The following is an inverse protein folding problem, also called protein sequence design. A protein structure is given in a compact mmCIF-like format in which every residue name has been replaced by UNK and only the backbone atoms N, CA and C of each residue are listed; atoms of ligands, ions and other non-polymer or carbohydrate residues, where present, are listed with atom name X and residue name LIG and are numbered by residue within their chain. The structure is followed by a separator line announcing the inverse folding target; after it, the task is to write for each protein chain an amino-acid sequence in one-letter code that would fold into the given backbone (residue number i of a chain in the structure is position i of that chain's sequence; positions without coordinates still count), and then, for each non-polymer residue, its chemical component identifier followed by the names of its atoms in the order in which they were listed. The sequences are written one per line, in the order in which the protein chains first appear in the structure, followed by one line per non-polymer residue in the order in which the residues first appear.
data_IF_398449254263
#
_entry.id   IF_398449254263
#
_cell.length_a   1.000
_cell.length_b   1.000
_cell.length_c   1.000
_cell.angle_alpha   90.00
_cell.angle_beta   90.00
_cell.angle_gamma   90.00
#
_symmetry.space_group_name_H-M   'P 1'
#
loop_
_entity.id
_entity.type
_entity.pdbx_description
1 polymer ?
#
# COMPACT_ATOMS: atom_id res chain seq x y z
N UNK A 1 -20.12 10.15 -59.25
CA UNK A 1 -19.12 10.70 -58.65
C UNK A 1 -19.66 11.31 -56.92
N UNK A 2 -19.63 10.46 -55.87
CA UNK A 2 -19.05 10.96 -54.54
C UNK A 2 -19.08 12.50 -54.46
N UNK A 3 -19.24 12.83 -53.00
CA UNK A 3 -19.50 11.88 -51.27
C UNK A 3 -19.66 12.89 -50.87
N UNK A 4 -20.90 11.77 -49.98
CA UNK A 4 -21.02 12.13 -48.77
C UNK A 4 -20.61 12.34 -47.72
N UNK A 5 -20.10 13.40 -46.62
CA UNK A 5 -19.36 13.02 -45.66
C UNK A 5 -20.20 13.09 -44.31
N UNK A 6 -20.04 11.69 -43.78
CA UNK A 6 -20.34 11.54 -42.68
C UNK A 6 -19.47 12.10 -41.48
N UNK A 7 -19.63 12.86 -40.78
CA UNK A 7 -19.07 13.41 -39.36
C UNK A 7 -19.48 12.40 -38.40
N UNK A 8 -18.72 11.24 -38.53
CA UNK A 8 -18.68 10.36 -37.80
C UNK A 8 -17.96 10.93 -35.94
N UNK A 9 -18.87 10.90 -34.86
CA UNK A 9 -18.54 11.18 -33.72
C UNK A 9 -17.56 10.05 -33.42
N UNK A 10 -16.32 10.14 -33.01
CA UNK A 10 -15.48 9.34 -32.27
C UNK A 10 -15.97 9.19 -30.73
N UNK A 11 -16.65 8.33 -30.59
CA UNK A 11 -17.07 7.81 -28.88
C UNK A 11 -15.39 7.55 -28.69
N UNK A 12 -15.08 8.40 -27.77
CA UNK A 12 -13.72 8.03 -27.03
C UNK A 12 -14.57 7.57 -26.01
N UNK A 13 -14.27 6.26 -26.28
CA UNK A 13 -14.61 4.59 -25.59
C UNK A 13 -14.17 5.12 -23.97
N UNK A 14 -14.87 5.41 -23.11
CA UNK A 14 -14.58 5.61 -21.49
C UNK A 14 -14.16 4.33 -21.33
N UNK A 15 -13.04 4.32 -20.81
CA UNK A 15 -12.07 3.18 -20.38
C UNK A 15 -13.03 3.04 -18.85
N UNK A 16 -13.54 1.63 -18.52
CA UNK A 16 -13.89 1.45 -17.82
C UNK A 16 -13.70 1.72 -16.68
N UNK A 17 -13.98 2.87 -15.73
CA UNK A 17 -13.47 3.33 -14.58
C UNK A 17 -13.85 2.51 -13.22
N UNK A 18 -12.61 1.99 -12.65
CA UNK A 18 -13.18 1.29 -11.81
C UNK A 18 -13.83 2.36 -10.33
N UNK A 19 -15.04 1.29 -9.88
CA UNK A 19 -15.67 1.97 -8.63
C UNK A 19 -15.20 1.36 -7.10
N UNK A 20 -15.17 2.50 -6.29
CA UNK A 20 -14.81 1.83 -4.94
C UNK A 20 -15.74 2.55 -4.14
N UNK A 21 -16.30 2.49 -3.15
CA UNK A 21 -17.12 2.81 -2.05
C UNK A 21 -15.61 3.43 -1.14
N UNK A 22 -16.09 4.13 -0.47
CA UNK A 22 -15.50 4.75 0.98
C UNK A 22 -15.92 5.12 2.02
N UNK A 23 -15.40 4.96 2.79
CA UNK A 23 -15.56 5.18 4.69
C UNK A 23 -14.37 6.53 4.86
N UNK A 24 -15.00 7.03 6.58
CA UNK A 24 -13.65 7.57 7.14
C UNK A 24 -13.06 6.97 8.03
N UNK A 25 -12.30 6.77 8.82
CA UNK A 25 -11.44 6.45 10.29
C UNK A 25 -10.73 7.23 10.47
N UNK A 26 -10.02 7.16 12.21
CA UNK A 26 -9.17 7.44 12.92
C UNK A 26 -9.19 6.51 13.71
N UNK A 27 -7.99 6.30 13.94
CA UNK A 27 -7.08 5.36 14.98
C UNK A 27 -6.19 6.04 15.60
N UNK A 28 -5.16 6.82 14.89
CA UNK A 28 -4.04 7.13 15.44
C UNK A 28 -3.02 6.37 15.32
N UNK A 29 -3.09 5.14 14.38
CA UNK A 29 -2.16 3.97 14.87
C UNK A 29 -1.13 3.75 13.22
N UNK A 30 0.08 3.51 13.93
CA UNK A 30 1.56 3.13 12.80
C UNK A 30 0.74 2.57 11.15
N UNK A 31 -0.41 1.51 11.31
CA UNK A 31 -0.77 1.08 10.15
C UNK A 31 0.11 0.23 9.72
N UNK A 32 -0.49 -0.71 8.46
CA UNK A 32 0.18 -2.10 7.82
C UNK A 32 1.00 -1.39 7.01
N UNK A 33 1.68 -0.44 6.92
CA UNK A 33 2.53 -0.06 6.05
C UNK A 33 3.95 0.42 6.46
N UNK A 34 3.95 0.27 8.05
CA UNK A 34 4.88 0.91 9.05
C UNK A 34 5.34 2.34 8.80
N UNK A 35 4.02 2.99 8.61
CA UNK A 35 3.75 4.75 8.65
C UNK A 35 3.86 5.66 9.96
N UNK A 36 4.91 4.90 10.65
CA UNK A 36 4.67 5.40 12.25
C UNK A 36 5.68 4.97 13.13
N UNK A 37 5.50 4.70 14.22
CA UNK A 37 6.25 4.38 15.67
C UNK A 37 5.35 3.39 16.80
N UNK A 38 6.27 2.93 17.48
CA UNK A 38 5.54 2.45 18.75
C UNK A 38 4.42 3.52 19.88
N UNK A 39 4.94 5.06 19.37
CA UNK A 39 4.17 5.96 19.90
C UNK A 39 2.54 6.09 18.87
N UNK A 40 2.45 5.53 17.62
CA UNK A 40 1.31 5.74 16.96
C UNK A 40 2.10 6.56 15.24
N UNK A 41 0.81 6.72 14.56
CA UNK A 41 1.13 6.92 12.96
C UNK A 41 1.81 8.19 13.24
N UNK A 42 2.72 8.38 12.23
CA UNK A 42 3.20 9.87 11.82
C UNK A 42 2.53 10.70 11.50
N UNK A 43 2.66 12.01 12.02
CA UNK A 43 1.38 13.22 12.15
C UNK A 43 0.68 13.60 10.74
N UNK A 44 1.64 13.46 9.38
CA UNK A 44 1.41 13.46 7.89
C UNK A 44 0.41 12.42 7.63
N UNK A 45 -0.52 11.26 8.10
CA UNK A 45 -1.18 10.19 7.97
C UNK A 45 -2.23 11.06 7.93
N UNK A 46 -2.34 12.04 8.82
CA UNK A 46 -4.13 12.77 9.03
C UNK A 46 -4.16 13.65 8.02
N UNK A 47 -3.02 14.16 7.11
CA UNK A 47 -2.97 14.48 5.97
C UNK A 47 -1.72 15.02 5.17
N UNK A 48 -1.41 14.39 4.55
CA UNK A 48 -0.11 14.49 3.54
C UNK A 48 -0.01 15.91 3.00
N UNK A 49 -1.03 16.99 2.72
CA UNK A 49 -1.03 18.15 2.43
C UNK A 49 -2.58 18.63 1.38
N UNK A 50 -2.97 19.62 0.90
CA UNK A 50 -4.42 20.15 0.62
C UNK A 50 -4.60 19.05 -1.07
N UNK A 51 -5.63 18.05 -0.31
CA UNK A 51 -5.99 17.00 -0.65
C UNK A 51 -5.69 15.90 -1.19
N UNK A 52 -4.57 15.80 -0.30
CA UNK A 52 -3.62 14.63 -0.95
C UNK A 52 -3.75 14.15 0.89
N UNK A 53 -4.27 12.46 1.00
CA UNK A 53 -4.71 11.71 2.27
C UNK A 53 -3.81 10.65 2.28
N UNK A 54 -4.00 9.30 3.44
CA UNK A 54 -3.80 8.53 3.36
C UNK A 54 -5.00 8.31 3.37
N UNK A 55 -4.80 6.25 3.01
CA UNK A 55 -6.29 5.05 3.15
C UNK A 55 -5.51 4.19 3.53
N UNK A 56 -6.23 3.37 4.21
CA UNK A 56 -6.74 1.85 4.50
C UNK A 56 -7.08 1.58 3.56
N UNK A 57 -6.62 0.93 2.54
CA UNK A 57 -7.41 -0.14 1.48
C UNK A 57 -7.39 -1.37 1.91
N UNK A 58 -8.70 -1.83 0.80
CA UNK A 58 -9.32 -3.32 1.41
C UNK A 58 -7.91 -4.34 0.60
N UNK A 59 -8.20 -5.41 0.51
CA UNK A 59 -7.22 -6.45 0.61
C UNK A 59 -6.37 -6.39 -0.93
N UNK A 60 -7.53 -6.09 -1.95
CA UNK A 60 -7.45 -6.04 -3.27
C UNK A 60 -6.48 -4.82 -3.69
N UNK A 61 -6.09 -3.83 -2.76
CA UNK A 61 -5.58 -2.45 -2.76
C UNK A 61 -4.49 -2.79 -1.78
N UNK A 62 -4.33 -3.76 -1.23
CA UNK A 62 -3.16 -3.41 -0.23
C UNK A 62 -2.18 -4.80 -0.90
N UNK A 63 -2.83 -5.76 -0.81
CA UNK A 63 -1.87 -7.11 -1.28
C UNK A 63 -3.04 -8.19 -1.67
N UNK A 64 -3.22 -9.01 -2.81
CA UNK A 64 -4.19 -9.78 -3.60
C UNK A 64 -3.87 -10.93 -2.61
N UNK A 65 -1.94 -11.37 -3.16
CA UNK A 65 -1.50 -12.55 -2.26
C UNK A 65 -2.36 -12.89 -0.61
N UNK A 66 -2.89 -11.60 0.05
CA UNK A 66 -3.41 -11.82 1.21
C UNK A 66 -2.48 -11.29 2.22
N UNK A 67 -1.44 -10.37 1.99
CA UNK A 67 -0.54 -10.29 3.19
C UNK A 67 -1.18 -9.32 3.46
N UNK A 68 -0.59 -8.82 5.08
CA UNK A 68 -1.27 -8.10 6.08
C UNK A 68 -0.14 -7.15 6.73
N UNK A 69 0.67 -7.02 6.10
CA UNK A 69 1.91 -6.10 6.84
C UNK A 69 3.08 -5.88 5.39
N UNK A 70 3.66 -5.12 5.39
CA UNK A 70 3.88 -4.37 4.34
C UNK A 70 3.35 -4.87 2.74
N UNK A 71 2.33 -4.96 2.65
CA UNK A 71 1.79 -5.50 1.00
C UNK A 71 1.97 -4.33 -0.41
N UNK A 72 2.41 -5.31 -1.52
CA UNK A 72 2.88 -4.82 -2.22
C UNK A 72 2.22 -3.48 -3.09
N UNK A 73 0.64 -2.85 -2.67
CA UNK A 73 -0.01 -1.63 -2.70
C UNK A 73 0.50 -0.49 -1.80
N UNK A 74 1.45 -0.94 -0.58
CA UNK A 74 1.73 0.31 -0.02
C UNK A 74 2.26 1.08 -0.34
N UNK A 75 2.19 2.47 -0.39
CA UNK A 75 2.78 4.06 -0.94
C UNK A 75 2.40 3.90 -2.03
N UNK A 76 1.32 3.08 -2.77
CA UNK A 76 1.07 3.33 -3.95
C UNK A 76 -0.40 4.62 -4.37
N UNK A 77 -0.49 5.45 -4.86
CA UNK A 77 -1.55 6.71 -4.99
C UNK A 77 -2.83 6.25 -6.02
N UNK A 78 -3.46 6.72 -5.58
CA UNK A 78 -4.84 6.64 -6.26
C UNK A 78 -5.44 8.10 -6.53
N UNK A 79 -5.84 8.58 -7.39
CA UNK A 79 -7.30 9.50 -7.78
C UNK A 79 -8.14 9.29 -7.40
N UNK A 80 -8.81 10.03 -6.67
CA UNK A 80 -10.79 9.11 -6.44
C UNK A 80 -11.80 10.95 -6.88
N UNK A 81 -12.11 10.25 -7.83
CA UNK A 81 -13.15 11.13 -8.59
C UNK A 81 -14.49 10.91 -7.86
N UNK A 82 -15.31 11.62 -6.67
CA UNK A 82 -16.75 11.88 -6.49
C UNK A 82 -17.81 11.56 -7.63
N UNK A 83 -18.53 10.55 -7.78
CA UNK A 83 -19.85 10.38 -8.44
C UNK A 83 -20.91 11.09 -8.13
N UNK A 84 -20.83 11.82 -6.79
CA UNK A 84 -21.96 12.41 -6.27
C UNK A 84 -22.91 11.52 -5.22
N UNK A 85 -22.64 10.16 -5.33
CA UNK A 85 -23.68 9.26 -4.77
C UNK A 85 -23.27 8.27 -3.83
N UNK A 86 -23.90 7.82 -2.58
CA UNK A 86 -23.81 7.25 -1.74
C UNK A 86 -23.83 5.60 -2.01
N UNK A 87 -23.33 4.94 -1.70
CA UNK A 87 -23.73 3.06 -2.22
C UNK A 87 -25.15 2.33 -1.77
N UNK A 88 -25.94 3.85 -1.22
CA UNK A 88 -27.43 3.00 -0.43
C UNK A 88 -27.86 4.15 -0.04
N UNK A 89 -29.28 4.44 0.07
CA UNK A 89 -30.08 5.39 0.27
C UNK A 89 -29.86 5.87 2.46
N UNK A 90 -29.26 5.18 3.15
CA UNK A 90 -28.95 5.37 4.12
C UNK A 90 -27.77 5.02 5.10
N UNK A 91 -26.78 4.85 3.69
CA UNK A 91 -25.16 4.59 4.57
C UNK A 91 -24.27 5.49 3.86
N UNK A 92 -24.51 6.71 3.89
CA UNK A 92 -23.85 8.29 3.43
C UNK A 92 -24.95 9.29 2.17
N UNK A 93 -24.46 10.45 2.43
CA UNK A 93 -25.01 11.57 1.75
C UNK A 93 -24.62 11.87 0.59
N UNK A 94 -23.38 11.06 -0.03
CA UNK A 94 -22.25 11.01 -0.78
C UNK A 94 -21.43 12.14 -1.18
N UNK A 95 -21.33 13.24 -2.21
CA UNK A 95 -20.36 13.67 -2.09
C UNK A 95 -20.75 14.79 -3.40
N UNK A 96 -19.54 15.97 -3.89
CA UNK A 96 -20.12 16.56 -5.02
C UNK A 96 -19.46 16.00 -5.66
N UNK A 97 -20.52 15.42 -6.82
CA UNK A 97 -19.74 15.06 -8.69
C UNK A 97 -18.22 16.04 -8.89
N UNK A 98 -18.11 15.05 -9.45
CA UNK A 98 -16.39 15.45 -9.94
C UNK A 98 -15.43 15.97 -8.97
N UNK A 99 -15.85 16.31 -7.73
CA UNK A 99 -15.00 16.24 -6.95
C UNK A 99 -13.99 15.74 -6.45
N UNK A 100 -12.28 15.91 -6.98
CA UNK A 100 -11.52 15.03 -6.74
C UNK A 100 -10.56 14.79 -5.60
N UNK A 101 -10.08 13.91 -4.80
CA UNK A 101 -8.45 13.94 -3.62
C UNK A 101 -7.85 12.84 -4.56
N UNK A 102 -6.81 12.76 -3.64
CA UNK A 102 -5.54 11.81 -4.12
C UNK A 102 -5.52 10.82 -2.66
N UNK A 103 -5.36 10.13 -2.48
CA UNK A 103 -4.96 9.09 -1.43
C UNK A 103 -3.60 8.47 -1.63
N UNK A 104 -3.23 7.85 -0.48
CA UNK A 104 -1.54 6.92 -1.00
C UNK A 104 -2.22 6.16 0.33
N UNK A 105 -2.22 4.66 0.30
CA UNK A 105 -2.49 3.47 0.47
C UNK A 105 -1.54 3.48 1.60
N UNK A 106 -1.16 3.46 2.99
CA UNK A 106 -0.77 3.38 3.90
C UNK A 106 -0.97 2.43 5.57
N UNK A 107 -2.29 1.74 4.98
CA UNK A 107 -2.82 0.33 5.86
C UNK A 107 -3.82 -0.17 5.43
N UNK A 108 -4.20 -1.32 5.49
CA UNK A 108 -4.75 -2.19 5.37
C UNK A 108 -6.54 -2.34 6.18
N UNK A 109 -7.55 -1.93 5.47
CA UNK A 109 -8.72 -2.63 5.39
C UNK A 109 -9.32 -3.99 5.65
N UNK A 110 -9.17 -4.83 7.11
CA UNK A 110 -9.19 -6.14 6.62
C UNK A 110 -10.50 -6.63 6.78
N UNK A 111 -10.69 -7.23 6.02
CA UNK A 111 -12.15 -8.19 5.95
C UNK A 111 -12.86 -8.43 7.44
N UNK A 112 -12.27 -8.89 8.06
CA UNK A 112 -12.53 -9.31 9.18
C UNK A 112 -13.10 -8.29 10.09
N UNK A 113 -14.55 -8.07 10.42
CA UNK A 113 -14.90 -7.22 11.26
C UNK A 113 -15.08 -5.76 10.56
N UNK A 114 -14.56 -5.85 9.08
CA UNK A 114 -15.01 -5.00 8.26
C UNK A 114 -16.07 -5.38 7.12
N UNK A 115 -16.55 -6.18 7.03
CA UNK A 115 -17.38 -7.22 5.85
C UNK A 115 -18.33 -6.47 4.97
N UNK A 116 -18.57 -5.67 5.79
CA UNK A 116 -19.52 -4.30 5.33
C UNK A 116 -18.94 -3.60 3.98
N UNK A 117 -17.79 -3.17 4.33
CA UNK A 117 -16.98 -2.19 3.66
C UNK A 117 -16.18 -2.88 2.50
N UNK A 118 -15.27 -3.33 3.41
CA UNK A 118 -13.42 -4.29 2.81
C UNK A 118 -13.87 -5.70 2.23
N UNK A 119 -14.00 -5.53 1.43
CA UNK A 119 -13.97 -6.96 1.01
C UNK A 119 -12.71 -7.85 0.67
N UNK A 120 -13.16 -9.14 0.51
CA UNK A 120 -12.09 -10.03 0.05
C UNK A 120 -11.40 -9.95 -1.50
N UNK A 121 -10.60 -10.57 -1.51
CA UNK A 121 -10.13 -10.50 -3.15
C UNK A 121 -10.73 -11.11 -3.99
N UNK A 122 -11.51 -10.56 -5.46
CA UNK A 122 -12.47 -10.90 -6.49
C UNK A 122 -13.62 -10.86 -5.35
N UNK A 123 -14.35 -10.53 -4.51
CA UNK A 123 -15.28 -10.72 -3.84
C UNK A 123 -16.24 -9.10 -4.28
N UNK A 124 -17.10 -8.80 -3.46
CA UNK A 124 -17.96 -7.74 -3.25
C UNK A 124 -17.95 -7.20 -1.53
N UNK A 125 -18.51 -6.36 -1.29
CA UNK A 125 -19.00 -5.82 -0.09
C UNK A 125 -20.13 -5.76 -0.47
N UNK A 126 -21.05 -5.47 0.70
CA UNK A 126 -22.64 -5.25 1.23
C UNK A 126 -23.52 -4.70 -0.08
N UNK A 127 -22.48 -3.64 -0.82
CA UNK A 127 -23.16 -2.72 -1.55
C UNK A 127 -22.83 -3.05 -3.06
N UNK A 128 -22.34 -4.04 -3.31
CA UNK A 128 -21.66 -4.39 -4.95
C UNK A 128 -20.29 -4.06 -5.37
N UNK A 129 -19.71 -3.43 -4.29
CA UNK A 129 -18.57 -2.88 -5.00
C UNK A 129 -17.12 -3.94 -4.40
N UNK A 130 -16.35 -4.40 -5.33
CA UNK A 130 -14.97 -5.44 -5.09
C UNK A 130 -13.69 -4.44 -4.36
N UNK A 131 -13.90 -2.70 -4.32
CA UNK A 131 -13.19 -1.99 -3.89
C UNK A 131 -13.09 -1.34 -2.62
N UNK A 132 -12.60 -0.89 -1.84
CA UNK A 132 -13.04 0.40 -0.63
C UNK A 132 -11.61 0.98 -0.77
N UNK A 133 -11.88 1.98 0.08
CA UNK A 133 -11.06 3.05 0.38
C UNK A 133 -11.59 3.03 1.72
N UNK A 134 -10.80 3.24 2.96
CA UNK A 134 -11.07 3.96 4.52
C UNK A 134 -9.75 4.93 4.47
N UNK A 135 -10.54 6.26 4.43
CA UNK A 135 -9.78 7.43 4.16
C UNK A 135 -9.46 8.17 5.93
N UNK A 136 -7.99 7.83 6.10
CA UNK A 136 -7.78 8.38 7.46
C UNK A 136 -8.03 9.53 7.54
N UNK A 137 -8.68 10.06 8.40
CA UNK A 137 -9.37 11.63 8.55
C UNK A 137 -9.62 11.48 9.76
N UNK A 138 -9.91 13.02 10.97
CA UNK A 138 -10.61 13.07 11.87
C UNK A 138 -11.77 13.62 11.60
N UNK A 139 -12.86 13.87 10.27
CA UNK A 139 -13.91 14.23 9.41
C UNK A 139 -13.66 13.80 8.24
N UNK A 140 -14.88 13.96 8.28
CA UNK A 140 -15.10 13.86 6.60
C UNK A 140 -14.46 14.74 5.87
N UNK A 141 -13.79 14.24 4.36
CA UNK A 141 -12.80 14.78 3.59
C UNK A 141 -13.68 15.45 2.18
N UNK A 142 -14.27 14.37 1.76
CA UNK A 142 -14.78 14.88 0.32
C UNK A 142 -15.75 14.45 -0.15
N UNK A 143 -16.85 14.34 1.12
CA UNK A 143 -18.56 13.37 1.76
C UNK A 143 -18.66 12.66 2.34
N UNK A 144 -19.96 12.12 2.23
CA UNK A 144 -19.94 11.38 3.36
C UNK A 144 -20.20 9.85 2.56
N UNK A 145 -19.35 8.69 2.89
CA UNK A 145 -19.76 7.70 2.11
C UNK A 145 -19.84 7.71 1.14
N UNK A 146 -18.99 8.56 0.05
CA UNK A 146 -18.87 9.06 -1.41
C UNK A 146 -18.54 7.49 -2.15
N UNK A 147 -19.30 7.09 -3.30
CA UNK A 147 -18.93 6.11 -4.25
C UNK A 147 -17.56 7.12 -5.13
N UNK A 148 -16.90 6.49 -4.92
CA UNK A 148 -15.99 7.36 -6.61
C UNK A 148 -15.14 6.29 -7.31
N UNK A 149 -15.34 6.96 -8.87
CA UNK A 149 -14.10 6.60 -9.64
C UNK A 149 -13.34 6.69 -9.35
N UNK A 150 -12.23 5.74 -9.52
CA UNK A 150 -10.52 5.50 -9.05
C UNK A 150 -9.88 5.62 -10.24
N UNK A 151 -8.70 5.41 -10.22
CA UNK A 151 -7.03 5.50 -10.89
C UNK A 151 -6.19 5.34 -10.29
N UNK A 152 -5.00 4.96 -10.88
CA UNK A 152 -3.89 4.69 -10.23
C UNK A 152 -3.11 5.70 -10.51
N UNK A 153 -2.21 6.47 -9.68
CA UNK A 153 -1.58 7.54 -10.63
C UNK A 153 -0.34 7.35 -9.36
N UNK A 154 0.73 8.56 -10.25
CA UNK A 154 1.79 8.38 -9.65
C UNK A 154 1.81 9.22 -8.49
N UNK A 155 2.21 9.41 -7.32
CA UNK A 155 2.22 9.55 -6.34
C UNK A 155 3.01 11.29 -6.42
N UNK A 156 2.22 12.30 -5.25
CA UNK A 156 2.52 13.42 -5.55
C UNK A 156 4.11 13.56 -4.74
N UNK A 157 4.97 14.75 -4.62
CA UNK A 157 6.46 14.74 -4.28
C UNK A 157 6.24 14.41 -2.98
N UNK A 158 5.25 14.98 -2.07
CA UNK A 158 5.29 15.14 -0.32
C UNK A 158 4.97 13.62 -0.26
N UNK A 159 3.98 13.20 -0.82
CA UNK A 159 3.31 11.99 -0.46
C UNK A 159 4.64 10.71 -0.76
N UNK A 160 5.42 11.08 -1.85
CA UNK A 160 6.58 10.09 -2.22
C UNK A 160 7.88 10.27 -0.78
N UNK A 161 8.08 11.53 -0.64
CA UNK A 161 8.72 11.89 0.49
C UNK A 161 8.47 11.69 2.27
N UNK A 162 7.29 11.60 2.51
CA UNK A 162 6.64 10.82 3.40
C UNK A 162 6.53 9.29 3.79
N UNK A 163 6.16 8.63 2.04
CA UNK A 163 6.45 7.36 2.11
C UNK A 163 8.04 7.13 2.53
N UNK A 164 8.96 7.54 1.86
CA UNK A 164 10.27 7.73 2.37
C UNK A 164 10.45 6.99 3.76
N UNK A 165 9.84 7.60 4.73
CA UNK A 165 9.95 7.13 6.10
C UNK A 165 9.14 6.16 6.77
N UNK A 166 8.69 5.39 5.61
CA UNK A 166 7.89 4.39 6.31
C UNK A 166 8.70 3.27 6.18
N UNK A 167 8.40 2.10 7.34
CA UNK A 167 9.15 1.27 7.14
C UNK A 167 9.21 0.04 6.27
N UNK A 168 7.88 -0.01 5.93
CA UNK A 168 7.84 -1.18 4.57
C UNK A 168 8.53 -0.35 3.28
N UNK A 169 8.75 0.50 2.85
CA UNK A 169 9.48 1.53 1.70
C UNK A 169 10.65 0.27 1.23
N UNK A 170 10.45 0.06 -0.02
CA UNK A 170 11.68 -1.06 -0.50
C UNK A 170 11.99 -2.03 0.11
N UNK A 171 10.74 -2.60 0.62
CA UNK A 171 10.20 -3.82 1.40
C UNK A 171 8.98 -4.85 1.10
N UNK A 172 8.19 -4.10 0.03
CA UNK A 172 7.05 -4.40 -0.01
C UNK A 172 6.91 -5.81 -0.65
N UNK A 173 5.67 -6.62 -0.26
CA UNK A 173 6.03 -7.81 -1.14
C UNK A 173 5.93 -7.37 -2.99
N UNK A 174 5.53 -8.24 -3.15
CA UNK A 174 5.98 -8.31 -4.92
C UNK A 174 4.04 -8.73 -5.32
N UNK A 175 3.45 -8.27 -6.24
CA UNK A 175 1.86 -8.45 -6.30
C UNK A 175 2.20 -8.28 -8.09
N UNK A 176 1.40 -9.02 -8.87
CA UNK A 176 1.56 -9.14 -9.96
C UNK A 176 -0.01 -8.60 -10.51
N UNK A 177 -0.77 -8.12 -9.64
CA UNK A 177 -2.38 -7.89 -10.12
C UNK A 177 -2.91 -6.45 -10.67
N UNK A 178 -4.26 -6.41 -11.19
CA UNK A 178 -3.86 -5.18 -12.31
C UNK A 178 -4.20 -3.69 -11.64
N UNK A 179 -4.51 -4.01 -10.56
CA UNK A 179 -5.13 -2.84 -10.31
C UNK A 179 -4.15 -1.40 -10.06
N UNK A 180 -2.76 -1.93 -9.83
CA UNK A 180 -1.63 -1.05 -9.59
C UNK A 180 -0.82 -0.85 -10.24
N UNK A 181 -1.08 -0.93 -12.22
CA UNK A 181 -0.92 -0.29 -12.91
C UNK A 181 0.65 -0.24 -13.20
N UNK A 182 1.02 -1.56 -14.20
CA UNK A 182 2.25 -2.09 -13.76
C UNK A 182 3.87 -0.46 -14.31
N UNK A 183 4.88 -0.67 -12.61
CA UNK A 183 5.21 0.56 -12.47
C UNK A 183 6.78 0.64 -13.51
N UNK A 184 6.59 0.15 -15.03
CA UNK A 184 7.68 0.09 -15.61
C UNK A 184 7.20 1.21 -16.91
N UNK A 185 6.47 2.47 -17.30
CA UNK A 185 6.34 3.26 -18.16
C UNK A 185 6.41 4.74 -17.75
N UNK A 186 6.09 5.00 -16.35
CA UNK A 186 6.16 6.66 -16.89
C UNK A 186 7.26 6.65 -16.65
N UNK A 187 7.71 7.76 -18.01
CA UNK A 187 9.26 8.35 -18.43
C UNK A 187 9.37 9.50 -17.01
N UNK A 188 10.46 10.06 -16.41
CA UNK A 188 10.24 11.09 -15.60
C UNK A 188 10.12 12.23 -15.78
N UNK A 189 9.79 13.20 -15.24
CA UNK A 189 9.10 14.45 -15.98
C UNK A 189 10.37 15.34 -16.32
N UNK A 190 10.07 15.19 -17.37
CA UNK A 190 10.98 16.77 -17.91
C UNK A 190 11.77 17.92 -17.12
N UNK A 191 12.78 18.11 -16.34
CA UNK A 191 12.62 19.57 -15.99
C UNK A 191 13.23 20.15 -16.81
N UNK A 192 12.73 21.44 -17.39
CA UNK A 192 12.72 22.56 -18.10
C UNK A 192 13.28 23.35 -17.19
N UNK A 193 14.90 23.77 -17.31
CA UNK A 193 15.31 24.70 -17.58
C UNK A 193 16.77 25.05 -18.20
N UNK A 194 16.83 26.36 -18.52
CA UNK A 194 18.04 26.55 -19.52
C UNK A 194 19.35 26.81 -19.12
N UNK A 195 20.74 26.04 -20.12
CA UNK A 195 21.53 26.48 -19.72
C UNK A 195 21.91 28.33 -19.82
N UNK A 196 23.27 28.31 -19.55
CA UNK A 196 24.91 28.10 -20.12
C UNK A 196 25.73 27.64 -19.67
N UNK A 197 26.76 26.65 -19.81
CA UNK A 197 27.63 26.77 -20.89
C UNK A 197 29.20 27.86 -20.29
N UNK A 198 30.18 26.71 -19.51
CA UNK A 198 31.24 27.08 -19.43
C UNK A 198 31.97 25.73 -19.47
N UNK A 199 33.07 25.71 -20.19
CA UNK A 199 34.03 24.24 -21.15
C UNK A 199 35.14 23.82 -20.37
N UNK A 200 35.74 22.52 -20.44
CA UNK A 200 37.27 22.36 -20.60
C UNK A 200 37.77 22.38 -18.85
N UNK A 201 38.31 21.00 -18.90
CA UNK A 201 39.59 20.30 -19.52
C UNK A 201 40.15 19.00 -18.68
N UNK A 202 40.82 17.77 -18.96
CA UNK A 202 40.70 16.41 -19.54
C UNK A 202 41.89 16.53 -18.37
N UNK A 203 41.85 15.03 -17.67
CA UNK A 203 43.34 14.45 -17.38
C UNK A 203 44.20 14.58 -16.12
N UNK A 204 44.72 13.98 -15.41
CA UNK A 204 44.98 12.24 -14.60
C UNK A 204 45.92 12.25 -13.93
N UNK A 205 45.66 11.35 -12.71
CA UNK A 205 46.64 10.12 -11.85
C UNK A 205 47.43 11.12 -10.83
N UNK A 206 47.71 10.50 -9.77
CA UNK A 206 48.58 9.33 -9.15
C UNK A 206 48.12 9.15 -7.74
N UNK A 207 48.36 7.90 -7.62
CA UNK A 207 49.01 7.09 -6.44
C UNK A 207 48.74 7.58 -4.88
N UNK A 208 48.26 6.85 -4.03
CA UNK A 208 48.83 5.73 -3.31
C UNK A 208 47.92 4.43 -2.67
N UNK A 209 48.41 3.01 -2.88
CA UNK A 209 47.58 1.56 -2.23
C UNK A 209 48.27 1.34 -1.21
N UNK A 210 48.60 0.01 -0.70
CA UNK A 210 47.26 -0.85 -0.61
C UNK A 210 47.04 -1.05 0.83
N UNK A 211 46.21 -2.16 1.29
CA UNK A 211 45.45 -3.40 2.33
C UNK A 211 44.49 -3.86 1.80
N UNK A 212 44.15 -5.16 1.45
CA UNK A 212 44.15 -6.58 1.28
C UNK A 212 42.85 -6.68 2.68
N UNK A 213 41.89 -7.19 1.57
CA UNK A 213 41.71 -8.80 1.36
C UNK A 213 40.07 -8.95 0.66
N UNK A 214 40.31 -9.61 -0.45
CA UNK A 214 39.60 -10.74 -1.01
C UNK A 214 38.13 -11.16 -0.44
N UNK A 215 36.94 -11.67 -1.06
CA UNK A 215 36.75 -12.59 -1.91
C UNK A 215 35.05 -12.54 -2.21
N UNK A 216 34.57 -12.66 -3.93
CA UNK A 216 33.37 -12.86 -4.14
C UNK A 216 32.91 -14.21 -4.33
N UNK A 217 32.13 -14.76 -4.74
CA UNK A 217 30.33 -14.47 -4.95
C UNK A 217 29.63 -15.36 -4.33
N UNK A 218 27.62 -15.25 -4.03
CA UNK A 218 26.84 -15.98 -3.97
C UNK A 218 26.46 -16.77 -3.69
N UNK A 219 25.48 -16.33 -2.94
CA UNK A 219 24.18 -17.43 -2.00
C UNK A 219 23.01 -17.10 -2.45
N UNK A 220 21.33 -17.12 -2.02
CA UNK A 220 20.34 -16.94 -1.55
C UNK A 220 20.14 -17.09 -0.70
N UNK A 221 19.90 -16.79 0.90
CA UNK A 221 19.50 -16.83 1.73
C UNK A 221 17.97 -17.33 2.08
N UNK A 222 17.74 -18.86 1.73
CA UNK A 222 16.82 -19.61 2.59
C UNK A 222 16.54 -19.17 3.75
N UNK A 223 15.47 -18.81 4.55
CA UNK A 223 15.31 -19.10 6.72
C UNK A 223 16.00 -20.60 7.10
N UNK A 224 16.54 -20.02 7.68
CA UNK A 224 17.28 -21.20 8.53
C UNK A 224 16.34 -22.23 9.19
N UNK A 225 15.71 -23.45 8.64
CA UNK A 225 15.14 -24.74 8.99
C UNK A 225 16.23 -24.91 9.59
N UNK A 226 16.52 -24.78 11.39
CA UNK A 226 16.48 -25.90 11.99
C UNK A 226 15.80 -26.71 12.54
N UNK A 227 16.26 -27.99 11.69
CA UNK A 227 15.56 -29.34 12.36
C UNK A 227 16.16 -29.43 13.48
N UNK A 228 15.02 -30.18 14.49
CA UNK A 228 15.02 -31.15 15.69
C UNK A 228 15.07 -30.53 16.98
N UNK A 229 14.88 -29.04 17.18
CA UNK A 229 14.52 -28.83 18.68
C UNK A 229 13.67 -28.53 18.75
N UNK A 230 13.01 -29.30 19.25
CA UNK A 230 11.66 -29.30 20.30
C UNK A 230 11.65 -27.86 21.63
N UNK A 231 10.58 -27.24 21.56
CA UNK A 231 10.83 -26.08 22.59
C UNK A 231 10.23 -26.95 23.66
N UNK A 232 10.71 -26.55 24.80
CA UNK A 232 10.57 -27.04 26.51
C UNK A 232 8.84 -26.89 26.89
N UNK A 233 7.95 -27.72 27.53
CA UNK A 233 6.93 -27.15 28.42
C UNK A 233 7.39 -26.03 29.17
N UNK A 234 5.67 -25.29 29.04
CA UNK A 234 6.07 -23.69 29.26
C UNK A 234 7.46 -22.66 28.60
N UNK A 235 7.95 -22.88 27.42
CA UNK A 235 8.89 -22.66 26.42
C UNK A 235 8.20 -21.47 25.81
N UNK A 236 8.62 -20.55 25.14
CA UNK A 236 8.29 -19.73 23.81
C UNK A 236 8.09 -20.24 22.55
N UNK A 237 7.67 -20.21 21.63
CA UNK A 237 7.04 -21.28 20.84
C UNK A 237 6.54 -19.93 19.45
N UNK A 238 5.94 -19.13 19.80
CA UNK A 238 5.82 -18.64 18.54
C UNK A 238 5.34 -16.64 19.68
N UNK A 239 4.80 -16.60 18.20
CA UNK A 239 4.75 -14.78 18.61
C UNK A 239 5.58 -13.93 17.47
N UNK A 240 5.04 -12.56 17.27
CA UNK A 240 5.58 -11.50 16.46
C UNK A 240 7.29 -11.24 17.04
N UNK A 241 8.37 -11.49 15.95
CA UNK A 241 9.69 -10.93 16.47
C UNK A 241 10.44 -12.15 16.74
N UNK A 242 9.68 -13.66 16.98
CA UNK A 242 10.28 -15.18 17.69
C UNK A 242 10.60 -16.03 16.67
N UNK A 243 12.15 -16.09 16.45
CA UNK A 243 13.06 -16.61 15.86
C UNK A 243 13.85 -17.81 16.43
N UNK A 244 13.44 -18.48 17.61
CA UNK A 244 13.42 -19.80 18.03
C UNK A 244 12.59 -20.98 17.81
N UNK A 245 12.40 -22.10 18.46
CA UNK A 245 11.90 -23.23 18.19
C UNK A 245 10.37 -23.22 18.35
N UNK A 246 9.51 -23.89 17.29
CA UNK A 246 8.16 -23.53 17.10
C UNK A 246 7.03 -24.83 17.73
N UNK A 247 8.15 -26.13 17.33
CA UNK A 247 7.40 -27.10 17.99
C UNK A 247 7.63 -27.56 19.28
N UNK A 248 6.54 -27.67 20.30
CA UNK A 248 6.68 -27.95 21.45
C UNK A 248 6.98 -29.55 21.68
N UNK A 249 7.73 -30.14 22.42
CA UNK A 249 7.60 -31.37 23.08
C UNK A 249 6.27 -31.87 23.27
N UNK A 250 6.30 -33.15 22.52
CA UNK A 250 4.89 -34.12 23.04
C UNK A 250 5.19 -34.28 24.55
N UNK A 251 4.12 -34.27 25.21
CA UNK A 251 2.26 -33.85 24.77
C UNK A 251 2.04 -32.67 24.52
N UNK A 252 2.88 -31.34 25.00
CA UNK A 252 2.64 -30.03 24.40
C UNK A 252 2.19 -29.37 23.43
N UNK A 253 0.97 -28.65 23.28
CA UNK A 253 1.15 -27.97 22.15
C UNK A 253 1.31 -26.50 22.26
N UNK A 254 1.42 -25.35 20.98
CA UNK A 254 2.31 -24.31 21.53
C UNK A 254 0.57 -23.34 21.09
N UNK A 255 0.42 -23.15 22.08
CA UNK A 255 -0.76 -21.59 22.36
C UNK A 255 -0.82 -20.29 22.56
N UNK A 256 -1.31 -19.76 21.38
CA UNK A 256 -1.14 -18.17 21.97
C UNK A 256 -1.57 -17.09 22.71
N UNK A 257 -0.84 -16.62 23.58
CA UNK A 257 -1.80 -15.80 24.54
C UNK A 257 -2.18 -14.82 24.20
N UNK A 258 -0.89 -14.28 23.56
CA UNK A 258 -1.29 -12.79 22.53
C UNK A 258 -0.43 -12.59 21.05
N UNK A 259 -0.66 -11.36 20.46
CA UNK A 259 0.43 -11.34 19.13
C UNK A 259 2.16 -11.50 19.26
N UNK A 260 2.67 -11.32 20.71
CA UNK A 260 4.23 -11.24 20.50
C UNK A 260 4.34 -12.40 21.39
N UNK A 261 3.99 -12.96 21.69
CA UNK A 261 3.95 -14.61 22.92
C UNK A 261 3.03 -15.55 22.91
N UNK A 262 3.62 -16.69 22.42
CA UNK A 262 3.24 -17.91 22.19
C UNK A 262 3.83 -19.37 23.20
N UNK A 263 3.08 -19.87 23.86
CA UNK A 263 3.80 -20.92 24.61
C UNK A 263 3.50 -22.27 24.92
N UNK A 264 4.49 -23.40 24.61
CA UNK A 264 4.06 -24.43 24.81
C UNK A 264 3.22 -24.92 26.46
N UNK A 265 2.13 -25.53 26.04
CA UNK A 265 1.02 -25.88 27.12
C UNK A 265 0.60 -27.45 27.10
N UNK A 266 0.53 -28.10 27.88
CA UNK A 266 -0.24 -29.11 27.93
C UNK A 266 -1.38 -29.47 27.89
#
# INVERSE_FOLDING_TARGET
MRTSFLIGSAAIGAASAYKATTTHYYDGQEGACGCGSSSGGFPWQLGIGNGVYTAAGSQAFFDTAGASWCGAGCGKCYKLTSTGEAPCSTCGTGGVAGQSIIVMVTNLCPYNGNQQWCPNVGDTNQYGYSYHFDIMAQNQVFGDNVVVDFEPIACPGQAVADWGTCQCNGIQETDTTPVLGDDTSLPPPASSSSKPAASSTKAAASSTKPVTSSAKPAASSTPPSTGGQQQTLYGQCGGIGWTGPSVCQSPATCKAQNQWYSQCLN
#
